data_IF_128718725984
#
_entry.id   IF_128718725984
#
_cell.length_a   1.000
_cell.length_b   1.000
_cell.length_c   1.000
_cell.angle_alpha   90.00
_cell.angle_beta   90.00
_cell.angle_gamma   90.00
#
_symmetry.space_group_name_H-M   'P 1'
#
loop_
_entity.id
_entity.type
_entity.pdbx_description
1 polymer ?
#
# COMPACT_ATOMS: atom_id res chain seq x y z
N UNK A 1 20.34 -18.06 -37.53
CA UNK A 1 19.11 -18.07 -36.57
C UNK A 1 19.56 -17.82 -35.06
N UNK A 2 19.33 -15.79 -34.99
CA UNK A 2 19.83 -15.80 -33.91
C UNK A 2 18.52 -14.91 -32.49
N UNK A 3 18.69 -16.06 -31.81
CA UNK A 3 17.37 -16.32 -30.76
C UNK A 3 18.09 -15.10 -29.69
N UNK A 4 18.02 -14.00 -29.91
CA UNK A 4 18.59 -12.79 -28.77
C UNK A 4 17.57 -13.01 -27.77
N UNK A 5 18.07 -13.34 -26.30
CA UNK A 5 17.33 -13.70 -25.44
C UNK A 5 16.82 -11.93 -24.57
N UNK A 6 15.49 -11.90 -25.21
CA UNK A 6 14.79 -10.19 -24.66
C UNK A 6 14.26 -10.42 -23.04
N UNK A 7 15.59 -10.71 -22.35
CA UNK A 7 14.80 -10.85 -20.54
C UNK A 7 14.72 -8.95 -20.11
N UNK A 8 15.13 -8.38 -20.76
CA UNK A 8 15.03 -6.90 -20.13
C UNK A 8 13.64 -6.38 -20.13
N UNK A 9 12.86 -6.85 -21.05
CA UNK A 9 11.61 -6.28 -20.91
C UNK A 9 10.86 -6.50 -20.12
N UNK A 10 10.87 -7.60 -19.49
CA UNK A 10 9.73 -7.97 -17.83
C UNK A 10 9.98 -7.24 -16.72
N UNK A 11 10.26 -6.19 -17.02
CA UNK A 11 10.74 -5.43 -15.55
C UNK A 11 10.29 -3.83 -16.07
N UNK A 12 9.29 -3.51 -16.61
CA UNK A 12 9.30 -2.34 -17.19
C UNK A 12 7.59 -2.31 -17.01
N UNK A 13 7.13 -0.87 -16.42
CA UNK A 13 5.66 -0.57 -16.14
C UNK A 13 5.45 -0.82 -17.63
N UNK A 14 3.79 -1.54 -18.31
CA UNK A 14 3.27 -1.76 -19.23
C UNK A 14 2.66 -0.26 -19.62
N UNK A 15 2.39 1.09 -18.74
CA UNK A 15 1.45 2.02 -19.11
C UNK A 15 2.80 3.27 -19.53
N UNK A 16 3.66 3.11 -18.37
CA UNK A 16 4.84 4.42 -18.24
C UNK A 16 6.38 3.69 -18.67
N UNK A 17 6.23 2.80 -19.54
CA UNK A 17 7.49 1.75 -19.76
C UNK A 17 8.54 2.30 -18.96
N UNK A 18 8.39 2.79 -17.35
CA UNK A 18 9.76 2.91 -16.68
C UNK A 18 9.70 1.75 -15.84
N UNK A 19 11.08 1.56 -15.64
CA UNK A 19 11.66 0.22 -14.95
C UNK A 19 11.02 0.94 -13.37
N UNK A 20 10.51 -0.21 -12.04
CA UNK A 20 10.77 0.10 -10.71
C UNK A 20 12.15 0.29 -9.73
N UNK A 21 11.65 1.82 -9.61
CA UNK A 21 12.76 2.31 -9.17
C UNK A 21 13.26 1.48 -7.73
N UNK A 22 14.65 1.13 -7.62
CA UNK A 22 14.81 0.59 -5.97
C UNK A 22 14.94 2.19 -4.63
N UNK A 23 13.84 1.25 -4.18
CA UNK A 23 13.67 1.95 -3.50
C UNK A 23 14.54 1.66 -1.79
N UNK A 24 14.66 3.08 -1.30
CA UNK A 24 15.80 3.21 0.03
C UNK A 24 14.85 3.42 0.96
N UNK A 25 14.58 2.36 2.03
CA UNK A 25 13.32 2.45 3.17
C UNK A 25 14.34 3.04 4.28
N UNK A 26 14.58 4.59 4.81
CA UNK A 26 14.96 4.34 6.11
C UNK A 26 13.69 4.08 7.09
N UNK A 27 13.94 3.56 8.56
CA UNK A 27 13.17 3.57 9.84
C UNK A 27 13.98 3.54 10.69
N UNK A 28 13.63 4.91 11.75
CA UNK A 28 14.38 5.21 12.42
C UNK A 28 13.80 4.60 13.61
N UNK A 29 14.21 3.16 14.43
CA UNK A 29 13.82 2.27 15.53
C UNK A 29 14.95 2.92 16.93
N UNK A 30 14.35 3.91 18.05
CA UNK A 30 15.46 4.20 19.25
C UNK A 30 16.45 4.96 18.46
N UNK A 31 16.79 5.92 18.07
CA UNK A 31 17.72 6.81 17.77
C UNK A 31 18.85 6.26 16.85
N UNK A 32 19.31 5.46 16.38
CA UNK A 32 20.21 5.08 15.53
C UNK A 32 20.17 4.64 13.72
N UNK A 33 19.75 5.92 13.07
CA UNK A 33 19.70 6.03 11.99
C UNK A 33 20.49 4.44 11.00
N UNK A 34 19.48 3.45 11.15
CA UNK A 34 20.47 2.25 10.03
C UNK A 34 19.91 1.91 8.77
N UNK A 35 20.47 2.41 7.67
CA UNK A 35 19.43 2.11 6.75
C UNK A 35 20.61 2.01 5.56
N UNK A 36 20.35 0.32 4.73
CA UNK A 36 21.29 0.26 3.43
C UNK A 36 20.83 -1.24 3.30
N UNK A 37 19.14 -1.06 2.92
CA UNK A 37 18.74 -2.33 2.54
C UNK A 37 18.13 -1.76 0.77
N UNK A 38 18.73 -2.02 0.09
CA UNK A 38 18.36 -1.68 -1.63
C UNK A 38 17.46 -3.14 -1.49
N UNK A 39 16.85 -2.70 -1.99
CA UNK A 39 15.46 -3.55 -2.38
C UNK A 39 14.98 -3.16 -3.84
N UNK A 40 15.00 -4.46 -4.91
CA UNK A 40 14.50 -4.66 -6.26
C UNK A 40 13.59 -3.45 -6.44
N UNK A 41 13.17 -2.86 -7.14
CA UNK A 41 11.47 -2.33 -7.32
C UNK A 41 10.86 -3.28 -7.66
N UNK A 42 9.88 -3.78 -6.88
CA UNK A 42 8.48 -4.39 -6.95
C UNK A 42 7.36 -4.31 -8.14
N UNK A 43 7.37 -4.92 -9.49
CA UNK A 43 5.83 -4.51 -9.92
C UNK A 43 4.93 -5.19 -9.62
N UNK A 44 3.52 -4.20 -9.74
CA UNK A 44 2.24 -5.14 -9.49
C UNK A 44 1.55 -5.74 -11.00
N UNK A 45 1.46 -6.75 -10.63
CA UNK A 45 0.30 -7.26 -11.53
C UNK A 45 -1.13 -7.01 -11.39
N UNK A 46 -1.56 -6.55 -12.11
CA UNK A 46 -3.47 -5.87 -12.05
C UNK A 46 -4.71 -6.98 -12.49
N UNK A 47 -5.51 -7.07 -11.53
CA UNK A 47 -6.18 -8.33 -11.45
C UNK A 47 -7.01 -8.81 -12.66
N UNK A 48 -7.30 -7.55 -13.46
CA UNK A 48 -8.41 -7.15 -14.69
C UNK A 48 -7.39 -7.57 -15.70
N UNK A 49 -6.86 -6.75 -16.02
CA UNK A 49 -6.09 -7.10 -17.60
C UNK A 49 -4.58 -7.69 -17.15
N UNK A 50 -3.97 -8.18 -16.28
CA UNK A 50 -3.03 -9.15 -16.37
C UNK A 50 -1.27 -8.53 -16.18
N UNK A 51 -1.31 -7.44 -17.01
CA UNK A 51 -0.69 -6.40 -16.91
C UNK A 51 0.70 -5.68 -15.73
N UNK A 52 1.83 -5.76 -16.23
CA UNK A 52 2.80 -5.14 -14.74
C UNK A 52 2.73 -3.55 -14.70
N UNK A 53 2.47 -3.38 -13.41
CA UNK A 53 2.58 -1.80 -13.47
C UNK A 53 3.38 -1.38 -12.15
N UNK A 54 3.96 0.03 -12.35
CA UNK A 54 4.88 0.38 -11.24
C UNK A 54 4.05 0.81 -9.76
N UNK A 55 4.87 1.51 -8.73
CA UNK A 55 3.83 1.73 -7.74
C UNK A 55 2.97 2.57 -8.08
N UNK A 56 3.06 3.40 -9.01
CA UNK A 56 1.72 4.44 -9.27
C UNK A 56 0.74 4.21 -10.29
N UNK A 57 1.18 3.22 -11.39
CA UNK A 57 0.10 2.49 -12.41
C UNK A 57 -0.30 1.32 -11.56
N UNK A 58 -0.27 1.25 -10.30
CA UNK A 58 -0.80 -0.25 -9.70
C UNK A 58 -2.26 -0.26 -9.70
N UNK A 59 -3.10 0.89 -9.63
CA UNK A 59 -4.68 1.02 -9.70
C UNK A 59 -4.83 0.93 -10.90
N UNK A 60 -6.11 0.26 -11.23
CA UNK A 60 -6.84 0.39 -12.22
C UNK A 60 -7.33 1.77 -13.29
N UNK A 61 -7.45 2.63 -12.28
CA UNK A 61 -7.95 3.76 -12.86
C UNK A 61 -6.60 4.56 -13.05
N UNK A 62 -5.22 4.19 -12.48
CA UNK A 62 -3.82 5.25 -13.23
C UNK A 62 -3.78 4.31 -14.27
N UNK A 63 -3.85 3.71 -15.11
CA UNK A 63 -3.16 2.57 -16.25
C UNK A 63 -4.76 2.65 -17.25
N UNK A 64 -5.58 3.00 -17.53
CA UNK A 64 -6.42 3.15 -18.59
C UNK A 64 -6.43 1.76 -18.53
N UNK A 65 -7.05 0.49 -17.47
CA UNK A 65 -7.39 -0.65 -17.89
C UNK A 65 -8.23 -1.35 -19.02
N UNK A 66 -8.23 -1.76 -20.33
CA UNK A 66 -8.71 -2.20 -21.11
C UNK A 66 -9.71 -2.95 -20.63
N UNK A 67 -9.96 -3.54 -19.49
CA UNK A 67 -10.90 -4.48 -19.05
C UNK A 67 -11.90 -3.92 -18.33
N UNK A 68 -13.05 -3.58 -18.75
CA UNK A 68 -13.92 -2.92 -17.78
C UNK A 68 -14.60 -3.72 -16.54
N UNK A 69 -14.57 -3.09 -15.60
CA UNK A 69 -15.32 -3.52 -14.44
C UNK A 69 -16.06 -4.82 -14.69
N UNK A 70 -17.41 -4.31 -15.27
CA UNK A 70 -18.15 -5.50 -15.53
C UNK A 70 -17.70 -6.58 -16.28
N UNK A 71 -16.79 -6.62 -17.08
CA UNK A 71 -16.25 -7.96 -17.71
C UNK A 71 -15.44 -8.47 -16.87
N UNK A 72 -14.78 -7.78 -15.56
CA UNK A 72 -13.41 -8.61 -14.81
C UNK A 72 -14.81 -9.17 -14.30
N UNK A 73 -15.71 -8.70 -13.16
CA UNK A 73 -17.35 -9.24 -12.34
C UNK A 73 -17.99 -10.78 -12.68
N UNK A 74 -18.32 -11.03 -14.38
CA UNK A 74 -18.76 -11.69 -14.82
C UNK A 74 -17.25 -13.00 -15.20
N UNK A 75 -16.13 -12.92 -15.06
CA UNK A 75 -14.84 -13.85 -14.86
C UNK A 75 -14.57 -14.51 -13.48
N UNK A 76 -14.97 -13.39 -12.57
CA UNK A 76 -15.16 -14.10 -11.11
C UNK A 76 -16.56 -15.13 -10.63
N UNK A 77 -17.57 -14.60 -11.54
CA UNK A 77 -18.52 -15.60 -11.14
C UNK A 77 -18.67 -16.64 -11.75
N UNK A 78 -17.53 -17.12 -12.75
CA UNK A 78 -17.70 -18.54 -13.22
C UNK A 78 -17.02 -19.15 -12.33
N UNK A 79 -15.63 -18.63 -11.33
CA UNK A 79 -15.06 -19.54 -10.70
C UNK A 79 -15.57 -19.99 -8.80
N UNK A 80 -16.66 -19.58 -8.83
CA UNK A 80 -17.46 -19.99 -7.17
C UNK A 80 -18.57 -20.53 -7.69
N UNK A 81 -17.82 -21.90 -8.01
CA UNK A 81 -18.80 -23.27 -7.54
C UNK A 81 -18.83 -23.52 -6.53
N UNK A 82 -19.57 -22.46 -5.39
CA UNK A 82 -19.57 -23.00 -3.99
C UNK A 82 -20.81 -23.72 -4.13
N UNK A 83 -20.88 -24.92 -3.57
CA UNK A 83 -21.58 -25.70 -3.17
C UNK A 83 -21.96 -25.40 -1.64
N UNK A 84 -23.09 -24.74 -1.65
CA UNK A 84 -23.68 -24.40 0.00
C UNK A 84 -24.19 -25.31 0.91
N UNK A 85 -24.02 -26.55 0.57
CA UNK A 85 -24.23 -27.86 1.41
C UNK A 85 -22.60 -28.27 1.71
N UNK A 86 -21.67 -27.60 0.58
CA UNK A 86 -20.29 -28.70 1.26
C UNK A 86 -19.73 -27.66 2.64
N UNK A 87 -20.94 -28.18 3.61
CA UNK A 87 -20.36 -28.50 4.91
C UNK A 87 -18.93 -28.54 5.39
N UNK A 88 -17.83 -27.27 5.19
CA UNK A 88 -16.81 -27.15 5.64
C UNK A 88 -16.25 -27.85 7.13
N UNK A 89 -15.97 -29.35 7.05
CA UNK A 89 -15.74 -29.85 8.28
C UNK A 89 -14.38 -28.79 9.26
N UNK A 90 -14.90 -28.52 9.79
CA UNK A 90 -14.02 -27.63 10.58
C UNK A 90 -12.88 -28.00 10.62
N UNK A 91 -11.63 -27.27 10.02
CA UNK A 91 -10.72 -27.65 9.69
C UNK A 91 -9.97 -28.26 11.20
N UNK A 92 -10.38 -29.51 12.03
CA UNK A 92 -9.68 -30.16 12.88
C UNK A 92 -8.24 -29.58 12.95
N UNK A 93 -7.70 -28.44 13.61
CA UNK A 93 -6.87 -28.10 13.70
C UNK A 93 -5.81 -29.19 14.24
N UNK A 94 -4.87 -29.14 13.13
CA UNK A 94 -4.05 -30.65 13.32
C UNK A 94 -3.21 -30.31 14.42
N UNK A 95 -3.17 -31.09 15.95
CA UNK A 95 -2.60 -30.72 16.95
C UNK A 95 -0.93 -31.01 16.70
N UNK A 96 -0.35 -30.21 15.79
CA UNK A 96 0.89 -30.56 15.90
C UNK A 96 1.75 -30.44 17.17
N UNK A 97 2.14 -31.34 16.95
CA UNK A 97 3.09 -31.29 18.85
C UNK A 97 4.34 -29.95 18.60
N UNK A 98 3.88 -29.34 19.84
CA UNK A 98 4.50 -28.11 20.45
C UNK A 98 5.50 -29.12 21.30
N UNK A 99 6.70 -29.51 20.32
CA UNK A 99 7.99 -29.88 20.99
C UNK A 99 9.25 -28.87 20.55
N UNK A 100 9.22 -27.67 21.42
CA UNK A 100 10.54 -27.34 21.19
C UNK A 100 10.46 -26.24 22.79
N UNK A 101 11.51 -26.61 23.75
CA UNK A 101 11.34 -25.54 24.61
C UNK A 101 11.90 -23.97 24.16
N UNK A 102 11.98 -23.72 23.09
CA UNK A 102 11.80 -22.44 22.32
C UNK A 102 10.60 -21.88 21.98
N UNK A 103 9.25 -22.55 22.36
CA UNK A 103 7.62 -22.08 21.82
C UNK A 103 7.10 -21.23 23.33
N UNK A 104 7.37 -22.27 24.39
CA UNK A 104 7.37 -21.51 25.78
C UNK A 104 8.25 -19.88 25.86
N UNK A 105 9.45 -19.45 25.50
CA UNK A 105 9.88 -18.17 25.27
C UNK A 105 8.70 -17.43 24.14
N UNK A 106 8.21 -18.06 23.31
CA UNK A 106 7.50 -17.45 22.20
C UNK A 106 5.88 -16.76 22.66
N UNK A 107 5.38 -17.40 23.34
CA UNK A 107 3.90 -17.57 24.30
C UNK A 107 4.23 -16.56 25.53
N UNK A 108 5.50 -16.39 26.29
CA UNK A 108 5.60 -15.70 27.43
C UNK A 108 4.96 -13.81 27.31
N UNK A 109 5.10 -13.38 26.04
CA UNK A 109 5.04 -12.42 25.73
C UNK A 109 4.09 -11.98 24.85
N UNK A 110 3.39 -12.93 24.38
CA UNK A 110 1.55 -13.21 23.90
C UNK A 110 0.78 -13.21 25.46
N UNK A 111 1.00 -11.87 26.12
CA UNK A 111 -0.13 -11.91 27.02
C UNK A 111 -1.33 -10.93 25.81
N UNK A 112 -2.42 -11.40 25.57
CA UNK A 112 -3.38 -11.22 24.73
C UNK A 112 -3.41 -9.59 25.84
N UNK A 113 -2.85 -8.30 24.80
CA UNK A 113 -3.29 -7.08 24.84
C UNK A 113 -4.65 -7.22 24.08
N UNK A 114 -6.10 -6.62 25.02
CA UNK A 114 -7.16 -6.86 25.50
C UNK A 114 -7.28 -6.23 24.02
N UNK A 115 -8.33 -6.88 22.75
CA UNK A 115 -8.21 -6.28 21.92
C UNK A 115 -9.40 -5.50 21.98
N UNK A 116 -8.68 -4.27 21.81
CA UNK A 116 -9.56 -2.72 21.60
C UNK A 116 -9.94 -3.28 19.57
N UNK A 117 -10.91 -3.42 19.00
CA UNK A 117 -11.20 -3.58 17.95
C UNK A 117 -11.82 -1.79 18.26
N UNK A 118 -11.07 -1.24 17.47
CA UNK A 118 -11.06 -0.03 16.51
C UNK A 118 -10.23 -0.32 15.07
N UNK A 119 -10.96 -0.87 14.47
CA UNK A 119 -11.16 -0.21 12.73
C UNK A 119 -10.91 0.74 12.21
N UNK A 120 -10.29 1.70 13.05
CA UNK A 120 -9.92 3.44 12.66
C UNK A 120 -9.07 2.74 11.61
N UNK A 121 -9.83 3.22 10.70
CA UNK A 121 -9.52 3.67 9.12
C UNK A 121 -8.79 4.58 9.29
N UNK A 122 -7.20 4.38 9.27
CA UNK A 122 -6.03 6.01 9.77
C UNK A 122 -6.42 6.10 8.00
N UNK A 123 -7.08 7.12 7.88
CA UNK A 123 -7.64 8.28 6.97
C UNK A 123 -6.52 9.63 7.22
N UNK A 124 -5.42 9.73 6.51
CA UNK A 124 -4.10 10.71 6.95
C UNK A 124 -4.47 12.32 6.45
N UNK A 125 -6.02 12.13 6.13
CA UNK A 125 -6.27 13.31 5.35
C UNK A 125 -6.73 14.81 5.93
N UNK A 126 -7.00 14.44 7.58
CA UNK A 126 -7.54 15.49 8.70
C UNK A 126 -6.05 16.08 9.50
N UNK A 127 -4.91 15.74 9.38
CA UNK A 127 -4.11 16.53 10.07
C UNK A 127 -3.47 17.70 9.37
N UNK A 128 -3.45 17.97 8.21
CA UNK A 128 -3.20 18.85 6.95
C UNK A 128 -3.81 19.95 7.03
N UNK A 129 -5.18 19.90 7.79
CA UNK A 129 -6.01 20.81 7.42
C UNK A 129 -6.21 21.46 8.23
N UNK A 130 -5.51 21.54 9.26
CA UNK A 130 -5.02 22.60 10.77
C UNK A 130 -3.51 23.27 10.67
N UNK A 131 -2.93 22.76 9.89
CA UNK A 131 -1.51 23.49 9.38
C UNK A 131 -1.97 24.42 8.26
N UNK A 132 -2.78 24.10 7.05
CA UNK A 132 -3.10 25.08 6.16
C UNK A 132 -3.55 26.50 6.42
N UNK A 133 -4.88 26.46 7.63
CA UNK A 133 -5.63 27.28 8.02
C UNK A 133 -4.47 28.30 8.82
N UNK A 134 -3.42 27.97 9.37
CA UNK A 134 -2.84 28.90 10.05
C UNK A 134 -1.70 29.77 8.87
N UNK A 135 -1.51 29.07 8.03
CA UNK A 135 -0.73 29.70 7.22
C UNK A 135 -1.66 30.92 6.04
N UNK A 136 -3.00 30.52 5.75
CA UNK A 136 -3.63 31.11 5.15
C UNK A 136 -3.74 32.34 6.23
N UNK A 137 -4.06 32.54 7.48
CA UNK A 137 -4.71 33.27 8.24
C UNK A 137 -3.02 34.24 8.41
N UNK A 138 -1.71 33.95 8.49
CA UNK A 138 -0.72 34.85 8.58
C UNK A 138 -0.37 35.48 7.19
N UNK A 139 -0.78 35.11 5.81
CA UNK A 139 -1.05 36.01 5.03
C UNK A 139 -2.12 36.68 4.67
N UNK A 140 -3.20 36.59 5.31
CA UNK A 140 -4.17 37.60 5.26
C UNK A 140 -3.67 38.87 6.34
N UNK A 141 -2.95 38.40 7.31
CA UNK A 141 -2.33 39.10 8.29
C UNK A 141 -1.45 40.15 7.49
N UNK A 142 -0.67 39.27 7.15
CA UNK A 142 0.45 41.01 6.22
C UNK A 142 -0.06 41.60 5.24
N UNK A 143 -1.29 41.19 4.25
CA UNK A 143 -2.37 42.04 3.53
C UNK A 143 -2.66 43.07 4.51
N UNK A 144 -2.86 42.90 5.10
CA UNK A 144 -3.93 44.41 6.17
C UNK A 144 -2.75 44.82 6.60
N UNK A 145 -1.79 44.49 6.71
CA UNK A 145 -0.26 45.86 7.59
C UNK A 145 -0.35 46.44 6.12
N UNK A 146 -0.27 46.10 4.69
CA UNK A 146 0.42 47.15 4.13
C UNK A 146 -0.72 47.57 3.38
N UNK A 147 -2.20 47.55 3.36
CA UNK A 147 -2.82 48.40 2.87
C UNK A 147 -3.01 49.60 4.05
N UNK A 148 -2.80 49.34 5.41
CA UNK A 148 -2.84 50.02 6.24
C UNK A 148 -1.55 51.31 6.20
N UNK A 149 0.06 50.49 5.64
CA UNK A 149 0.92 51.28 5.17
C UNK A 149 0.77 52.15 4.92
N UNK A 150 -0.21 51.63 3.21
CA UNK A 150 -0.04 52.86 2.07
C UNK A 150 -1.10 53.44 2.44
N UNK A 151 -1.98 53.41 3.24
CA UNK A 151 -3.54 54.90 3.54
C UNK A 151 -2.64 55.36 4.79
N UNK A 152 -1.45 55.35 5.56
CA UNK A 152 -0.49 56.60 6.28
C UNK A 152 0.66 56.84 5.75
N UNK A 153 0.95 56.56 4.17
CA UNK A 153 1.40 56.92 3.52
C UNK A 153 1.47 58.28 2.46
#
# INVERSE_FOLDING_TARGET
>A
MSSGNNKEDKNKCWYCSESPTNMKYSYETGGEKRVNTEREGFLFKCKRCGHSFCVNHRLPEKHECPVSYEEFKSRQKSKVDYDPYEVVQPILRRNYPVNSKSDEARISYRTPTPSTQINEIYNPSRRNWILNNKILLLMILVILIAIVYYLFI
#
